data_IF_418429158308
#
_entry.id   IF_418429158308
#
_cell.length_a   1.000
_cell.length_b   1.000
_cell.length_c   1.000
_cell.angle_alpha   90.00
_cell.angle_beta   90.00
_cell.angle_gamma   90.00
#
_symmetry.space_group_name_H-M   'P 1'
#
loop_
_entity.id
_entity.type
_entity.pdbx_description
1 polymer ?
#
# COMPACT_ATOMS: atom_id res chain seq x y z
N UNK A 1 -6.77 -27.72 2.81
CA UNK A 1 -7.27 -27.82 0.94
C UNK A 1 -8.47 -27.89 0.25
N UNK A 2 -8.63 -26.55 -0.46
CA UNK A 2 -9.68 -26.22 -1.17
C UNK A 2 -9.59 -27.08 -2.53
N UNK A 3 -10.06 -28.35 -2.60
CA UNK A 3 -10.03 -28.96 -3.68
C UNK A 3 -11.55 -29.27 -4.94
N UNK A 4 -12.23 -28.61 -4.03
CA UNK A 4 -13.54 -28.87 -4.91
C UNK A 4 -13.43 -27.67 -5.63
N UNK A 5 -13.21 -27.76 -6.97
CA UNK A 5 -13.71 -27.01 -8.37
C UNK A 5 -15.21 -25.54 -8.08
N UNK A 6 -16.10 -26.34 -7.59
CA UNK A 6 -17.27 -25.73 -7.17
C UNK A 6 -17.31 -24.60 -6.18
N UNK A 7 -16.36 -25.34 -5.11
CA UNK A 7 -15.85 -24.38 -4.31
C UNK A 7 -15.18 -23.01 -4.94
N UNK A 8 -14.07 -23.01 -5.70
CA UNK A 8 -13.24 -22.32 -5.82
C UNK A 8 -14.36 -21.30 -7.33
N UNK A 9 -15.07 -22.02 -7.72
CA UNK A 9 -15.74 -20.98 -9.06
C UNK A 9 -16.52 -19.90 -7.77
N UNK A 10 -17.34 -20.34 -6.67
CA UNK A 10 -18.47 -19.85 -5.93
C UNK A 10 -17.78 -18.60 -5.36
N UNK A 11 -16.53 -19.34 -4.92
CA UNK A 11 -15.48 -17.83 -3.96
C UNK A 11 -14.91 -16.69 -4.95
N UNK A 12 -14.68 -17.17 -6.25
CA UNK A 12 -14.23 -16.34 -7.69
C UNK A 12 -15.77 -15.57 -7.66
N UNK A 13 -16.68 -16.02 -7.98
CA UNK A 13 -18.26 -15.14 -8.66
C UNK A 13 -18.19 -14.35 -7.28
N UNK A 14 -18.14 -14.50 -6.11
CA UNK A 14 -18.51 -13.78 -4.79
C UNK A 14 -17.40 -12.74 -4.78
N UNK A 15 -15.95 -13.20 -5.08
CA UNK A 15 -15.28 -11.99 -5.02
C UNK A 15 -15.23 -10.89 -5.77
N UNK A 16 -15.64 -11.10 -6.97
CA UNK A 16 -15.77 -10.58 -8.82
C UNK A 16 -16.97 -9.36 -8.17
N UNK A 17 -17.51 -10.22 -7.85
CA UNK A 17 -19.35 -9.37 -7.12
C UNK A 17 -18.73 -8.37 -6.35
N UNK A 18 -18.50 -8.42 -5.25
CA UNK A 18 -17.85 -7.60 -4.20
C UNK A 18 -16.75 -6.76 -4.47
N UNK A 19 -15.88 -7.06 -5.61
CA UNK A 19 -15.26 -6.26 -5.86
C UNK A 19 -16.06 -5.02 -7.14
N UNK A 20 -16.58 -5.47 -7.73
CA UNK A 20 -17.22 -4.30 -8.33
C UNK A 20 -18.52 -4.03 -7.75
N UNK A 21 -18.96 -4.37 -7.04
CA UNK A 21 -19.77 -3.23 -5.93
C UNK A 21 -19.18 -2.22 -5.45
N UNK A 22 -17.92 -2.52 -4.66
CA UNK A 22 -17.01 -1.42 -4.10
C UNK A 22 -16.27 -0.91 -5.05
N UNK A 23 -16.83 -0.89 -6.06
CA UNK A 23 -15.72 -0.07 -6.98
C UNK A 23 -14.26 -0.46 -7.17
N UNK A 24 -13.81 -1.79 -6.78
CA UNK A 24 -12.49 -2.02 -6.25
C UNK A 24 -11.82 -2.64 -7.70
N UNK A 25 -11.74 -1.35 -9.25
CA UNK A 25 -10.68 -2.03 -10.22
C UNK A 25 -9.33 -1.66 -10.18
N UNK A 26 -8.79 -2.90 -11.17
CA UNK A 26 -7.11 -2.57 -10.94
C UNK A 26 -6.33 -1.05 -11.29
N UNK A 27 -7.38 -0.63 -11.96
CA UNK A 27 -6.93 0.78 -12.49
C UNK A 27 -6.93 1.55 -11.73
N UNK A 28 -8.18 1.56 -10.87
CA UNK A 28 -8.49 2.43 -10.01
C UNK A 28 -7.04 2.06 -8.47
N UNK A 29 -6.96 1.28 -8.35
CA UNK A 29 -5.81 0.82 -7.36
C UNK A 29 -4.65 1.28 -7.73
N UNK A 30 -4.06 0.80 -8.97
CA UNK A 30 -3.09 1.40 -9.33
C UNK A 30 -2.88 2.89 -9.49
N UNK A 31 -3.88 3.46 -9.99
CA UNK A 31 -4.08 4.97 -9.76
C UNK A 31 -4.15 5.54 -8.77
N UNK A 32 -4.86 5.03 -7.44
CA UNK A 32 -4.34 5.08 -5.70
C UNK A 32 -3.07 5.45 -5.40
N UNK A 33 -2.87 4.31 -5.85
CA UNK A 33 -0.83 4.02 -5.58
C UNK A 33 0.05 4.68 -5.95
N UNK A 34 -0.17 5.05 -7.48
CA UNK A 34 0.66 6.04 -8.45
C UNK A 34 0.65 7.92 -7.55
N UNK A 35 -1.28 8.39 -7.26
CA UNK A 35 -1.51 9.41 -6.26
C UNK A 35 -0.79 9.83 -4.72
N UNK A 36 -0.48 8.66 -4.01
CA UNK A 36 0.56 8.43 -2.94
C UNK A 36 2.00 8.46 -3.59
N UNK A 37 2.43 7.53 -4.35
CA UNK A 37 4.00 7.53 -4.81
C UNK A 37 4.45 8.48 -5.31
N UNK A 38 3.44 9.62 -6.34
CA UNK A 38 4.10 10.42 -6.81
C UNK A 38 3.25 11.86 -6.81
N UNK A 39 3.04 12.23 -5.11
CA UNK A 39 2.73 13.38 -4.40
C UNK A 39 3.83 14.23 -4.62
N UNK A 40 2.78 15.25 -4.43
CA UNK A 40 3.88 16.40 -4.88
C UNK A 40 3.40 17.34 -3.48
N UNK A 41 3.72 18.10 -2.26
CA UNK A 41 3.60 18.27 -1.50
C UNK A 41 2.88 20.04 -2.05
N UNK A 42 3.91 20.58 -2.98
CA UNK A 42 3.74 21.86 -3.25
C UNK A 42 2.25 22.42 -4.10
N UNK A 43 1.68 21.14 -4.34
CA UNK A 43 -0.18 21.06 -4.66
C UNK A 43 -0.90 21.28 -3.41
N UNK A 44 -0.65 21.35 -2.55
CA UNK A 44 -1.49 22.08 -1.56
C UNK A 44 -1.35 23.41 -1.03
N UNK A 45 -0.40 24.20 -1.57
CA UNK A 45 -0.25 25.51 -1.93
C UNK A 45 -0.73 26.33 -3.24
N UNK A 46 -1.56 27.55 -2.72
CA UNK A 46 -1.89 28.17 -3.99
C UNK A 46 -0.42 28.87 -4.00
N UNK A 47 -0.69 29.74 -5.61
CA UNK A 47 0.85 30.76 -6.13
C UNK A 47 1.43 31.58 -5.23
N UNK A 48 0.27 32.29 -4.05
CA UNK A 48 0.41 33.01 -3.31
C UNK A 48 1.35 32.48 -2.00
N UNK A 49 1.55 31.19 -1.70
CA UNK A 49 2.54 30.41 -0.91
C UNK A 49 0.90 30.46 0.39
N UNK A 50 -0.25 30.22 0.47
CA UNK A 50 -1.55 29.91 1.33
C UNK A 50 -1.78 28.63 1.08
N UNK A 51 -2.37 28.03 2.61
CA UNK A 51 -2.82 26.51 2.28
C UNK A 51 -3.76 26.74 1.10
N UNK A 52 -4.49 25.64 0.19
CA UNK A 52 -5.57 25.28 -0.40
C UNK A 52 -6.60 25.02 1.14
N UNK A 53 -7.78 24.76 0.94
CA UNK A 53 -8.50 24.92 1.84
C UNK A 53 -8.84 23.38 1.28
N UNK A 54 -9.22 22.36 2.39
CA UNK A 54 -9.65 21.49 2.29
C UNK A 54 -11.06 20.76 1.20
N UNK A 55 -11.33 21.60 1.32
CA UNK A 55 -12.61 21.28 -0.01
C UNK A 55 -12.51 22.19 -1.28
N UNK A 56 -11.12 22.61 -1.67
CA UNK A 56 -10.96 23.17 -2.80
C UNK A 56 -9.21 22.02 -3.43
N UNK A 57 -9.20 21.38 -2.13
CA UNK A 57 -8.05 20.28 -3.47
C UNK A 57 -8.63 19.47 -3.96
N UNK A 58 -7.63 19.61 -5.49
CA UNK A 58 -8.02 18.54 -6.61
C UNK A 58 -7.82 16.96 -5.91
N UNK A 59 -8.46 16.32 -6.84
CA UNK A 59 -8.79 14.61 -6.51
C UNK A 59 -7.52 13.81 -5.94
N UNK A 60 -6.72 14.29 -6.85
CA UNK A 60 -5.31 14.06 -6.97
C UNK A 60 -4.58 14.25 -5.93
N UNK A 61 -4.18 15.64 -5.02
CA UNK A 61 -3.60 15.96 -4.09
C UNK A 61 -4.39 15.31 -2.69
N UNK A 62 -5.95 15.29 -2.64
CA UNK A 62 -6.28 14.95 -1.93
C UNK A 62 -6.43 13.77 -1.25
N UNK A 63 -6.50 12.91 -2.33
CA UNK A 63 -5.93 11.18 -2.44
C UNK A 63 -4.73 11.09 -0.95
N UNK A 64 -3.88 11.79 -1.12
CA UNK A 64 -2.81 11.58 -0.78
C UNK A 64 -2.76 11.92 1.01
N UNK A 65 -3.48 13.10 0.95
CA UNK A 65 -4.13 13.00 2.58
C UNK A 65 -3.93 12.29 3.58
N UNK A 66 -3.31 12.24 4.13
CA UNK A 66 -3.55 11.44 5.77
C UNK A 66 -4.91 11.57 7.03
N UNK A 67 -3.95 12.77 7.15
CA UNK A 67 -5.18 13.56 8.31
C UNK A 67 -4.83 15.47 8.12
N UNK A 68 -5.51 15.90 8.60
CA UNK A 68 -5.70 17.51 8.27
C UNK A 68 -5.82 18.11 9.94
N UNK A 69 -5.07 18.57 10.59
CA UNK A 69 -5.33 19.18 12.16
C UNK A 69 -5.54 20.86 11.55
N UNK A 70 -6.28 21.05 12.02
CA UNK A 70 -6.80 22.61 12.57
C UNK A 70 -6.98 23.07 13.73
N UNK A 71 -6.26 23.96 14.41
CA UNK A 71 -5.64 24.19 15.60
C UNK A 71 -6.17 25.74 15.48
N UNK A 72 -7.19 26.10 16.50
CA UNK A 72 -7.69 27.52 16.17
C UNK A 72 -6.97 28.33 17.33
N UNK A 73 -6.05 29.04 16.68
CA UNK A 73 -5.19 30.10 17.64
C UNK A 73 -5.94 31.30 18.66
N UNK A 74 -5.87 31.37 19.95
CA UNK A 74 -7.29 32.28 20.57
C UNK A 74 -6.32 33.23 21.33
N UNK A 75 -6.32 34.88 21.41
CA UNK A 75 -5.95 35.55 21.88
C UNK A 75 -7.11 35.97 23.23
N UNK A 76 -7.00 35.43 24.26
CA UNK A 76 -8.27 35.89 25.33
C UNK A 76 -9.26 35.92 24.50
N UNK A 77 -10.41 36.83 25.10
CA UNK A 77 -11.82 37.40 25.02
C UNK A 77 -11.79 37.88 23.75
N UNK A 78 -10.46 38.02 22.62
CA UNK A 78 -10.75 38.48 21.82
C UNK A 78 -11.04 37.76 20.44
N UNK A 79 -11.65 36.15 20.74
CA UNK A 79 -11.35 35.57 19.87
C UNK A 79 -10.13 35.21 18.87
N UNK A 80 -10.77 34.51 18.07
CA UNK A 80 -9.17 33.26 17.00
C UNK A 80 -8.76 34.25 16.29
N UNK A 81 -7.44 34.19 16.46
CA UNK A 81 -6.32 35.26 15.80
C UNK A 81 -5.60 34.20 14.60
N UNK A 82 -5.76 33.33 14.14
CA UNK A 82 -5.29 32.28 13.30
C UNK A 82 -5.40 31.02 13.67
N UNK A 83 -4.67 30.08 12.81
CA UNK A 83 -5.17 28.78 12.22
C UNK A 83 -3.39 27.83 12.19
N UNK A 84 -3.42 27.43 13.41
CA UNK A 84 -1.98 26.26 13.03
C UNK A 84 -2.68 24.96 11.56
N UNK A 85 -2.33 25.02 11.10
CA UNK A 85 -2.56 23.22 10.12
C UNK A 85 -1.68 22.43 10.08
N UNK A 86 -2.21 21.01 10.28
CA UNK A 86 -0.90 20.40 10.19
C UNK A 86 -1.37 18.95 9.28
N UNK A 87 -0.95 18.85 8.18
CA UNK A 87 -1.30 17.74 7.09
C UNK A 87 0.08 16.55 7.19
N UNK A 88 -0.71 15.29 7.20
CA UNK A 88 0.17 14.47 6.88
C UNK A 88 -0.80 13.74 6.00
N UNK A 89 0.81 13.24 5.52
CA UNK A 89 0.44 12.39 4.11
C UNK A 89 0.74 10.90 4.14
N UNK A 90 -0.24 10.16 3.82
CA UNK A 90 0.21 8.74 3.55
C UNK A 90 1.51 8.12 3.20
N UNK A 91 2.22 6.87 3.58
CA UNK A 91 3.43 6.35 3.29
C UNK A 91 3.45 6.60 2.25
N UNK A 92 4.62 7.56 1.71
CA UNK A 92 5.17 7.07 0.04
C UNK A 92 5.84 5.79 -0.12
N UNK A 93 6.67 5.70 0.87
CA UNK A 93 7.71 4.13 0.66
C UNK A 93 6.77 3.00 0.46
N UNK A 94 5.57 3.00 1.39
CA UNK A 94 4.70 1.69 1.17
C UNK A 94 4.12 1.98 -0.34
N UNK A 95 3.24 2.72 -0.86
CA UNK A 95 3.29 2.76 -1.85
C UNK A 95 4.07 2.38 -2.80
N UNK A 96 4.99 2.79 -3.19
CA UNK A 96 6.24 2.43 -4.21
C UNK A 96 6.47 0.85 -4.19
N UNK A 97 6.74 0.67 -2.89
CA UNK A 97 7.06 -0.81 -2.84
C UNK A 97 6.02 -1.46 -3.68
N UNK A 98 4.51 -0.97 -3.19
CA UNK A 98 3.96 -1.86 -3.98
C UNK A 98 3.87 -1.48 -4.93
N UNK A 99 3.85 -0.56 -5.67
CA UNK A 99 4.26 -0.22 -7.39
C UNK A 99 5.49 -1.21 -7.81
N UNK A 100 6.46 -1.24 -6.83
CA UNK A 100 7.65 -2.02 -7.49
C UNK A 100 7.20 -3.65 -7.28
N UNK A 101 6.71 -4.11 -6.81
CA UNK A 101 5.70 -4.97 -6.59
C UNK A 101 4.78 -5.48 -7.97
N UNK A 102 4.41 -4.15 -8.20
CA UNK A 102 3.34 -5.12 -9.63
C UNK A 102 4.35 -4.56 -10.68
N UNK A 103 5.07 -3.69 -10.71
CA UNK A 103 6.28 -3.84 -12.12
C UNK A 103 7.11 -5.12 -12.57
N UNK A 104 7.13 -5.83 -10.89
CA UNK A 104 8.33 -7.01 -11.17
C UNK A 104 9.97 -6.70 -10.80
N UNK A 105 9.74 -5.33 -10.02
CA UNK A 105 11.03 -4.78 -10.13
C UNK A 105 12.22 -5.82 -9.12
N UNK A 106 11.43 -6.27 -8.29
CA UNK A 106 12.67 -7.58 -7.29
C UNK A 106 13.09 -8.74 -7.71
N UNK A 107 12.56 -9.20 -9.37
CA UNK A 107 12.92 -9.96 -10.05
C UNK A 107 14.26 -10.80 -9.87
N UNK A 108 15.06 -10.09 -9.28
CA UNK A 108 16.62 -10.63 -8.94
C UNK A 108 16.31 -10.84 -7.59
N UNK A 109 16.06 -9.98 -6.85
CA UNK A 109 16.10 -10.18 -5.43
C UNK A 109 15.21 -11.92 -5.23
N UNK A 110 13.86 -11.61 -5.76
CA UNK A 110 13.10 -12.93 -6.16
C UNK A 110 14.22 -14.17 -6.38
N UNK A 111 14.46 -14.14 -7.65
CA UNK A 111 15.21 -15.22 -7.75
C UNK A 111 16.53 -15.82 -6.67
N UNK A 112 17.22 -14.90 -6.33
CA UNK A 112 18.51 -15.20 -5.50
C UNK A 112 17.49 -15.85 -3.82
N UNK A 113 16.37 -15.27 -3.41
CA UNK A 113 15.60 -15.57 -2.39
C UNK A 113 15.23 -17.65 -2.64
N UNK A 114 14.82 -17.72 -4.04
CA UNK A 114 14.48 -19.08 -4.49
C UNK A 114 15.24 -20.19 -4.52
N UNK A 115 16.60 -19.29 -4.75
CA UNK A 115 17.91 -20.75 -4.77
C UNK A 115 18.35 -20.47 -3.64
N UNK A 116 18.66 -19.49 -2.41
CA UNK A 116 19.26 -20.11 -1.25
C UNK A 116 17.88 -20.78 -0.97
N UNK A 117 16.52 -20.79 -0.79
CA UNK A 117 15.40 -21.82 -0.06
C UNK A 117 15.46 -23.38 -0.94
N UNK A 118 15.99 -23.56 -2.47
CA UNK A 118 16.04 -24.84 -2.52
C UNK A 118 17.17 -25.65 -2.16
N UNK A 119 18.46 -24.58 -1.56
CA UNK A 119 19.58 -25.12 -1.00
C UNK A 119 19.26 -25.49 -0.13
N UNK A 120 18.63 -24.80 0.66
CA UNK A 120 18.73 -24.89 2.15
C UNK A 120 17.33 -26.20 2.16
N UNK A 121 16.74 -26.00 1.48
CA UNK A 121 16.07 -27.82 1.47
C UNK A 121 16.57 -28.83 1.22
N UNK A 122 17.78 -28.81 0.00
CA UNK A 122 18.82 -29.81 -0.52
C UNK A 122 19.21 -30.28 0.46
N UNK A 123 20.10 -29.27 1.19
CA UNK A 123 20.70 -29.67 2.84
C UNK A 123 20.06 -30.56 3.80
N UNK A 124 18.93 -30.14 4.36
CA UNK A 124 17.86 -30.77 5.30
C UNK A 124 17.80 -32.06 4.52
N UNK A 125 17.16 -32.19 3.28
CA UNK A 125 16.97 -33.25 2.43
C UNK A 125 18.54 -34.53 2.77
N UNK A 126 19.47 -33.72 2.08
CA UNK A 126 20.68 -34.48 2.32
C UNK A 126 21.09 -35.17 3.55
N UNK A 127 21.16 -34.18 4.74
CA UNK A 127 21.35 -34.88 6.09
C UNK A 127 20.01 -35.82 6.50
N UNK A 128 19.06 -35.58 5.82
CA UNK A 128 17.70 -37.00 6.58
C UNK A 128 18.35 -38.22 6.43
N UNK A 129 18.58 -38.62 5.06
CA UNK A 129 19.26 -40.04 4.49
C UNK A 129 19.97 -40.83 5.26
N UNK A 130 20.78 -39.79 5.92
CA UNK A 130 21.62 -40.97 6.91
C UNK A 130 20.95 -41.57 8.17
N UNK A 131 19.67 -41.14 8.73
CA UNK A 131 19.33 -41.75 10.36
C UNK A 131 17.91 -42.78 9.49
N UNK A 132 18.04 -43.60 8.57
CA UNK A 132 17.59 -44.63 8.56
C UNK A 132 18.28 -45.51 8.13
N UNK A 133 19.29 -46.33 8.73
CA UNK A 133 19.91 -47.59 9.09
C UNK A 133 19.04 -48.30 10.46
N UNK A 134 18.12 -48.86 9.45
CA UNK A 134 17.61 -50.26 10.39
C UNK A 134 18.76 -50.77 10.89
N UNK A 135 18.76 -50.77 12.13
CA UNK A 135 19.62 -51.67 13.06
C UNK A 135 19.38 -53.04 12.95
N UNK A 136 19.81 -54.55 13.48
CA UNK A 136 19.44 -55.87 12.95
C UNK A 136 18.31 -56.37 12.93
#
# INVERSE_FOLDING_TARGET
MLKDVNVQALIAEATEKAAKIAGLSVERTLREIARVAYSDPRKLYRPDGLLIPVTELDDDTAATVASVEVDEIKAGEAGVIGHTVKIKHWDKNAALEKAMKYHGLYEKDNKQQGDTAIAALMVAVGEGAGKFLVKP
#
